data_IF_927471476121
#
_entry.id   IF_927471476121
#
_cell.length_a   1.000
_cell.length_b   1.000
_cell.length_c   1.000
_cell.angle_alpha   90.00
_cell.angle_beta   90.00
_cell.angle_gamma   90.00
#
_symmetry.space_group_name_H-M   'P 1'
#
loop_
_entity.id
_entity.type
_entity.pdbx_description
1 polymer ?
#
# COMPACT_ATOMS: atom_id res chain seq x y z
N UNK A 1 1.69 12.33 -19.24
CA UNK A 1 2.34 12.86 -17.53
C UNK A 1 3.81 12.98 -17.50
N UNK A 2 4.76 14.05 -17.51
CA UNK A 2 6.13 13.45 -17.38
C UNK A 2 6.16 13.84 -16.27
N UNK A 3 7.13 12.47 -15.52
CA UNK A 3 7.63 12.57 -14.15
C UNK A 3 9.58 13.44 -14.66
N UNK A 4 9.77 14.44 -14.29
CA UNK A 4 11.19 15.31 -14.02
C UNK A 4 11.83 15.00 -13.44
N UNK A 5 12.65 13.88 -13.81
CA UNK A 5 13.56 13.64 -12.99
C UNK A 5 14.82 14.78 -12.98
N UNK A 6 14.75 15.55 -11.90
CA UNK A 6 15.98 16.65 -11.59
C UNK A 6 16.69 16.50 -10.95
N UNK A 7 17.89 16.67 -11.47
CA UNK A 7 19.01 15.93 -10.27
C UNK A 7 19.57 16.90 -9.70
N UNK A 8 20.51 16.34 -8.82
CA UNK A 8 21.33 16.94 -7.75
C UNK A 8 20.53 17.75 -6.45
N UNK A 9 20.15 16.64 -5.34
CA UNK A 9 20.65 17.08 -4.14
C UNK A 9 20.53 15.06 -3.21
N UNK A 10 21.00 15.32 -2.37
CA UNK A 10 21.42 14.29 -1.60
C UNK A 10 19.69 14.22 -0.97
N UNK A 11 18.68 14.21 -1.53
CA UNK A 11 17.69 13.85 -0.81
C UNK A 11 17.23 12.32 -0.07
N UNK A 12 17.76 12.50 1.35
CA UNK A 12 17.18 11.24 2.12
C UNK A 12 15.80 11.22 1.90
N UNK A 13 15.59 10.21 0.95
CA UNK A 13 14.85 9.26 0.34
C UNK A 13 13.57 9.30 1.75
N UNK A 14 12.44 10.40 1.78
CA UNK A 14 12.05 10.45 2.70
C UNK A 14 11.03 9.05 3.04
N UNK A 15 11.24 8.06 4.29
CA UNK A 15 10.39 6.83 4.65
C UNK A 15 8.97 7.33 4.71
N UNK A 16 8.40 6.19 4.10
CA UNK A 16 7.06 5.77 3.72
C UNK A 16 6.47 5.65 4.83
N UNK A 17 5.64 5.82 5.53
CA UNK A 17 4.77 5.75 6.24
C UNK A 17 3.05 4.89 6.39
N UNK A 18 3.07 3.43 6.66
CA UNK A 18 1.84 2.55 6.50
C UNK A 18 0.45 3.41 7.33
N UNK A 19 1.15 4.32 8.26
CA UNK A 19 -0.22 4.86 9.30
C UNK A 19 -0.40 6.50 8.35
N UNK A 20 0.49 6.90 8.31
CA UNK A 20 0.19 8.10 7.65
C UNK A 20 0.18 8.29 5.74
N UNK A 21 -0.10 7.43 5.50
CA UNK A 21 -0.64 7.32 3.58
C UNK A 21 -2.33 7.61 3.42
N UNK A 22 -2.81 8.18 2.95
CA UNK A 22 -4.27 7.96 2.67
C UNK A 22 -5.02 6.72 2.94
N UNK A 23 -4.51 5.42 2.01
CA UNK A 23 -5.29 4.04 2.90
C UNK A 23 -4.74 4.21 4.59
N UNK A 24 -3.76 4.16 5.11
CA UNK A 24 -3.39 4.03 6.46
C UNK A 24 -4.68 5.14 7.22
N UNK A 25 -4.91 6.07 6.92
CA UNK A 25 -5.57 7.44 7.84
C UNK A 25 -7.12 6.43 7.39
N UNK A 26 -7.63 5.98 6.57
CA UNK A 26 -8.71 5.47 6.04
C UNK A 26 -9.23 4.46 6.88
N UNK A 27 -8.27 3.54 6.79
CA UNK A 27 -7.96 2.52 7.44
C UNK A 27 -8.67 2.52 9.71
N UNK A 28 -7.24 3.28 9.78
CA UNK A 28 -7.36 3.57 11.51
C UNK A 28 -8.90 4.48 11.67
N UNK A 29 -9.10 5.48 10.36
CA UNK A 29 -10.37 6.24 10.72
C UNK A 29 -11.71 5.18 10.45
N UNK A 30 -12.37 6.24 9.32
CA UNK A 30 -13.76 5.50 8.93
C UNK A 30 -13.57 4.24 8.66
N UNK A 31 -12.63 3.31 7.77
CA UNK A 31 -12.60 2.01 7.22
C UNK A 31 -13.09 1.04 8.93
N UNK A 32 -12.64 1.44 9.84
CA UNK A 32 -12.56 0.50 11.06
C UNK A 32 -14.01 0.45 11.81
N UNK A 33 -14.10 1.59 11.37
CA UNK A 33 -15.71 1.87 12.29
C UNK A 33 -16.74 0.83 11.62
N UNK A 34 -16.47 0.62 9.91
CA UNK A 34 -17.45 0.51 9.33
C UNK A 34 -17.44 -0.64 8.84
N UNK A 35 -16.07 -1.22 8.66
CA UNK A 35 -15.69 -2.40 8.01
C UNK A 35 -14.37 -3.80 8.65
N UNK A 36 -14.04 -3.21 10.14
CA UNK A 36 -13.60 -3.84 10.46
C UNK A 36 -13.92 -5.47 11.00
N UNK A 37 -14.78 -5.77 11.13
CA UNK A 37 -15.50 -7.09 11.18
C UNK A 37 -15.34 -7.78 9.46
N UNK A 38 -15.10 -7.35 8.26
CA UNK A 38 -14.25 -8.04 7.50
C UNK A 38 -12.90 -8.59 7.69
N UNK A 39 -13.24 -9.79 6.98
CA UNK A 39 -11.30 -10.42 6.75
C UNK A 39 -10.46 -9.89 5.89
N UNK A 40 -11.02 -9.65 4.52
CA UNK A 40 -10.65 -8.75 3.81
C UNK A 40 -9.91 -7.30 4.55
N UNK A 41 -10.74 -6.49 5.22
CA UNK A 41 -10.06 -5.33 6.14
C UNK A 41 -9.26 -5.76 7.19
N UNK A 42 -9.60 -7.26 7.18
CA UNK A 42 -8.02 -7.28 8.76
C UNK A 42 -6.85 -7.49 7.93
N UNK A 43 -6.41 -7.93 6.93
CA UNK A 43 -5.84 -8.66 5.94
C UNK A 43 -5.35 -7.87 5.72
N UNK A 44 -5.73 -6.32 5.14
CA UNK A 44 -5.32 -5.25 4.00
C UNK A 44 -3.84 -4.48 5.42
N UNK A 45 -4.38 -4.28 6.21
CA UNK A 45 -3.24 -3.91 7.12
C UNK A 45 -2.04 -4.59 7.23
N UNK A 46 -2.21 -6.13 7.33
CA UNK A 46 -0.79 -6.23 7.27
C UNK A 46 0.08 -6.71 6.06
N UNK A 47 -0.70 -7.07 4.89
CA UNK A 47 -0.09 -6.45 3.31
C UNK A 47 1.03 -5.41 3.31
N UNK A 48 -0.27 -4.00 3.70
CA UNK A 48 0.02 -2.52 3.67
C UNK A 48 1.45 -2.34 4.64
N UNK A 49 1.23 -3.14 5.84
CA UNK A 49 2.58 -2.56 6.54
C UNK A 49 3.65 -3.18 5.85
N UNK A 50 3.52 -4.36 5.72
CA UNK A 50 4.53 -5.08 4.99
C UNK A 50 4.94 -4.69 3.78
N UNK A 51 4.29 -3.86 2.88
CA UNK A 51 4.58 -3.56 1.86
C UNK A 51 5.75 -2.05 1.86
N UNK A 52 4.84 -0.86 2.72
CA UNK A 52 5.68 -0.07 3.31
C UNK A 52 7.03 -0.09 3.69
N UNK A 53 6.78 -1.07 4.81
CA UNK A 53 8.37 -1.78 5.20
C UNK A 53 9.05 -1.78 4.02
N UNK A 54 9.23 -2.91 3.36
CA UNK A 54 10.06 -2.97 1.98
C UNK A 54 10.69 -1.69 1.48
N UNK A 55 9.42 -1.08 1.75
CA UNK A 55 9.54 0.38 0.79
C UNK A 55 10.69 1.12 1.13
N UNK A 56 10.83 0.99 2.19
CA UNK A 56 12.12 1.55 3.14
C UNK A 56 13.20 1.04 3.33
N UNK A 57 12.87 -0.46 3.16
CA UNK A 57 14.59 -1.13 3.24
C UNK A 57 14.88 -1.16 1.67
N UNK A 58 14.20 -0.96 0.54
CA UNK A 58 14.91 -0.66 -0.29
C UNK A 58 15.43 0.87 -0.43
N UNK A 59 14.69 1.95 0.06
CA UNK A 59 15.24 2.88 0.07
C UNK A 59 16.35 3.12 0.76
N UNK A 60 16.21 2.77 2.42
CA UNK A 60 17.69 2.57 3.34
C UNK A 60 18.68 2.27 2.81
N UNK A 61 18.37 0.46 2.03
CA UNK A 61 19.83 0.42 1.11
C UNK A 61 20.78 1.28 0.27
N UNK A 62 19.59 2.23 -0.46
CA UNK A 62 19.96 3.24 -1.61
C UNK A 62 19.84 2.42 -2.71
N UNK A 63 19.44 3.12 -3.51
CA UNK A 63 19.11 2.31 -5.46
C UNK A 63 20.72 2.75 -5.95
N UNK A 64 22.08 3.13 -5.82
CA UNK A 64 23.20 3.52 -5.98
C UNK A 64 24.14 2.24 -5.91
N UNK A 65 23.65 1.32 -5.03
CA UNK A 65 24.74 0.16 -4.41
C UNK A 65 24.08 -1.08 -4.60
N UNK A 66 22.77 -1.41 -4.85
CA UNK A 66 22.34 -2.95 -5.18
C UNK A 66 22.17 -3.73 -6.24
N UNK A 67 22.87 -4.65 -6.40
CA UNK A 67 22.64 -5.74 -7.32
C UNK A 67 21.19 -5.67 -8.22
N UNK A 68 21.24 -5.65 -9.62
CA UNK A 68 20.25 -5.21 -10.27
C UNK A 68 19.18 -6.79 -10.25
N UNK A 69 19.55 -8.12 -9.78
CA UNK A 69 18.81 -8.84 -9.45
C UNK A 69 18.15 -8.41 -7.78
N UNK A 70 18.89 -8.30 -7.31
CA UNK A 70 18.13 -7.79 -5.30
C UNK A 70 17.13 -6.94 -5.82
N UNK A 71 17.51 -6.05 -6.55
CA UNK A 71 16.27 -4.56 -7.20
C UNK A 71 15.14 -5.09 -8.02
N UNK A 72 14.98 -5.90 -9.00
CA UNK A 72 14.40 -6.57 -9.28
C UNK A 72 13.56 -7.49 -8.38
N UNK A 73 14.13 -8.48 -7.82
CA UNK A 73 12.98 -9.44 -6.70
C UNK A 73 12.57 -8.16 -5.34
N UNK A 74 13.28 -7.28 -5.35
CA UNK A 74 12.69 -6.13 -4.57
C UNK A 74 10.88 -6.16 -4.89
N UNK A 75 11.38 -5.61 -6.05
CA UNK A 75 10.41 -4.61 -6.95
C UNK A 75 9.76 -5.42 -7.30
N UNK A 76 9.19 -7.10 -8.07
CA UNK A 76 8.73 -8.24 -7.93
C UNK A 76 7.51 -8.34 -6.91
N UNK A 77 8.78 -8.20 -5.56
CA UNK A 77 7.66 -8.33 -4.21
C UNK A 77 7.02 -7.42 -4.09
N UNK A 78 7.15 -6.27 -4.38
CA UNK A 78 6.65 -5.05 -3.81
C UNK A 78 5.12 -4.92 -5.29
N UNK A 79 5.22 -5.33 -6.11
CA UNK A 79 4.50 -5.57 -7.55
C UNK A 79 3.05 -6.37 -6.50
N UNK A 80 3.81 -7.79 -6.38
CA UNK A 80 2.47 -8.67 -5.51
C UNK A 80 1.76 -8.27 -4.28
N UNK A 81 2.88 -7.63 -3.76
CA UNK A 81 2.22 -7.22 -2.60
C UNK A 81 0.53 -5.66 -2.92
N UNK A 82 1.52 -4.83 -4.01
CA UNK A 82 0.33 -3.82 -4.59
C UNK A 82 -0.93 -4.80 -4.98
N UNK A 83 -0.62 -5.95 -5.80
CA UNK A 83 -2.12 -6.36 -6.05
C UNK A 83 -2.74 -6.99 -5.17
N UNK A 84 -2.25 -7.23 -4.08
CA UNK A 84 -2.97 -8.30 -2.82
C UNK A 84 -3.56 -6.60 -1.99
N UNK A 85 -2.91 -5.87 -2.08
CA UNK A 85 -3.74 -4.29 -1.47
C UNK A 85 -4.89 -4.26 -2.41
N UNK A 86 -5.07 -4.38 -3.63
CA UNK A 86 -5.78 -4.02 -4.87
C UNK A 86 -6.75 -4.81 -4.36
N UNK A 87 -6.58 -6.38 -4.58
CA UNK A 87 -7.90 -7.35 -4.62
C UNK A 87 -8.03 -7.29 -3.40
N UNK A 88 -7.75 -7.29 -1.94
CA UNK A 88 -8.40 -6.79 -0.41
C UNK A 88 -9.18 -5.88 -0.61
N UNK A 89 -8.82 -4.64 -1.08
CA UNK A 89 -9.90 -3.37 -1.30
C UNK A 89 -10.97 -3.43 -2.40
N UNK A 90 -10.95 -4.39 -3.46
CA UNK A 90 -11.91 -4.75 -4.29
C UNK A 90 -12.77 -5.87 -3.97
N UNK A 91 -12.45 -6.47 -2.68
CA UNK A 91 -13.20 -7.69 -1.95
C UNK A 91 -14.55 -6.06 -0.73
N UNK A 92 -13.60 -5.40 -0.34
CA UNK A 92 -14.15 -4.49 0.32
C UNK A 92 -15.07 -3.45 -0.44
N UNK A 93 -14.75 -3.29 -0.99
CA UNK A 93 -15.83 -2.44 -2.56
C UNK A 93 -17.11 -3.52 -2.76
N UNK A 94 -16.28 -4.42 -3.11
CA UNK A 94 -17.55 -5.58 -3.42
C UNK A 94 -18.73 -5.88 -2.44
N UNK A 95 -18.37 -5.88 -1.07
CA UNK A 95 -19.31 -5.95 0.47
C UNK A 95 -20.11 -4.45 0.23
N UNK A 96 -19.95 -3.49 0.36
CA UNK A 96 -20.46 -2.12 0.14
C UNK A 96 -21.22 -2.23 -0.89
N UNK A 97 -21.14 -2.21 -1.90
CA UNK A 97 -21.84 -2.42 -3.25
C UNK A 97 -23.38 -3.46 -2.85
N UNK A 98 -22.83 -4.83 -2.71
CA UNK A 98 -24.10 -5.41 -1.99
C UNK A 98 -25.19 -5.33 -0.73
N UNK A 99 -24.36 -4.20 -0.05
CA UNK A 99 -25.09 -3.67 0.69
C UNK A 99 -26.36 -2.26 0.32
N UNK A 100 -25.45 -1.32 -0.36
CA UNK A 100 -26.30 -0.63 -1.12
C UNK A 100 -27.64 -1.03 -2.09
N UNK A 101 -27.39 -2.10 -3.06
CA UNK A 101 -28.34 -2.76 -3.27
C UNK A 101 -29.35 -3.23 -3.05
N UNK A 102 -28.89 -3.65 -1.19
CA UNK A 102 -30.51 -4.17 -0.58
C UNK A 102 -30.83 -3.72 0.52
N UNK A 103 -30.60 -2.28 0.52
CA UNK A 103 -31.36 -1.34 1.41
C UNK A 103 -32.41 -0.32 -0.10
N UNK A 104 -34.08 -0.76 0.11
CA UNK A 104 -34.92 0.21 -0.66
C UNK A 104 -34.84 0.69 -0.34
N UNK A 105 -34.95 2.35 -1.29
CA UNK A 105 -35.05 3.71 -1.11
C UNK A 105 -36.58 3.98 -0.07
#
# INVERSE_FOLDING_TARGET
MAIILDGHDGQVLKQVSSRNCALGRWYEGRGKKAYSHLSAYRSLRDVHSRYHTMVNELVDKGLEGIPFHELSEGLAKLEIMSQQILGLIGQIQHHISLLQNTQPS
#
